data_IF_394682634411
#
_entry.id   IF_394682634411
#
_cell.length_a   1.000
_cell.length_b   1.000
_cell.length_c   1.000
_cell.angle_alpha   90.00
_cell.angle_beta   90.00
_cell.angle_gamma   90.00
#
_symmetry.space_group_name_H-M   'P 1'
#
loop_
_entity.id
_entity.type
_entity.pdbx_description
1 polymer ?
#
# COMPACT_ATOMS: atom_id res chain seq x y z
N UNK A 1 -46.07 95.05 -15.04
CA UNK A 1 -46.51 94.80 -15.71
C UNK A 1 -45.32 93.40 -14.89
N UNK A 2 -45.90 91.87 -14.64
CA UNK A 2 -45.13 90.72 -13.77
C UNK A 2 -45.60 90.20 -15.11
N UNK A 3 -44.43 89.21 -16.06
CA UNK A 3 -45.08 87.87 -16.80
C UNK A 3 -44.92 86.79 -15.38
N UNK A 4 -45.46 85.77 -15.78
CA UNK A 4 -45.54 84.99 -14.82
C UNK A 4 -44.86 83.28 -15.90
N UNK A 5 -43.48 82.68 -15.27
CA UNK A 5 -43.40 81.97 -16.23
C UNK A 5 -43.86 80.55 -15.21
N UNK A 6 -44.76 80.05 -16.32
CA UNK A 6 -44.60 78.33 -15.83
C UNK A 6 -44.36 77.37 -15.98
N UNK A 7 -43.32 77.09 -15.05
CA UNK A 7 -42.86 75.57 -15.49
C UNK A 7 -43.04 74.49 -15.41
N UNK A 8 -43.79 73.93 -16.15
CA UNK A 8 -44.16 72.23 -16.36
C UNK A 8 -43.06 71.04 -16.17
N UNK A 9 -43.13 70.74 -14.82
CA UNK A 9 -42.23 69.26 -14.72
C UNK A 9 -42.74 68.26 -15.25
N UNK A 10 -42.11 67.71 -16.14
CA UNK A 10 -42.20 66.61 -17.20
C UNK A 10 -41.75 65.35 -15.91
N UNK A 11 -42.63 64.55 -15.26
CA UNK A 11 -42.31 63.21 -14.86
C UNK A 11 -42.36 62.20 -16.22
N UNK A 12 -40.37 61.60 -15.97
CA UNK A 12 -40.30 60.33 -16.49
C UNK A 12 -39.93 59.63 -15.50
N UNK A 13 -41.49 58.30 -15.80
CA UNK A 13 -41.33 57.43 -14.68
C UNK A 13 -40.09 56.01 -15.39
N UNK A 14 -39.21 56.52 -14.68
CA UNK A 14 -37.71 55.68 -15.47
C UNK A 14 -38.41 53.97 -14.61
N UNK A 15 -39.01 52.63 -15.42
CA UNK A 15 -39.27 51.43 -15.35
C UNK A 15 -37.84 50.85 -15.18
N UNK A 16 -37.66 50.89 -13.67
CA UNK A 16 -36.22 49.87 -13.52
C UNK A 16 -36.63 48.44 -13.50
N UNK A 17 -36.11 47.53 -14.35
CA UNK A 17 -36.38 46.40 -14.44
C UNK A 17 -35.43 45.32 -13.60
N UNK A 18 -36.12 45.21 -12.18
CA UNK A 18 -35.39 44.17 -11.62
C UNK A 18 -34.45 43.08 -12.39
N UNK A 19 -33.64 42.80 -12.87
CA UNK A 19 -32.80 41.72 -13.12
C UNK A 19 -32.71 40.81 -11.67
N UNK A 20 -33.69 39.75 -11.24
CA UNK A 20 -33.06 38.87 -10.58
C UNK A 20 -31.96 38.10 -10.68
N UNK A 21 -30.61 38.74 -10.49
CA UNK A 21 -29.58 38.22 -10.41
C UNK A 21 -30.11 36.37 -9.41
N UNK A 22 -29.75 35.33 -9.87
CA UNK A 22 -29.86 33.93 -9.11
C UNK A 22 -28.61 33.53 -8.51
N UNK A 23 -28.00 34.24 -7.68
CA UNK A 23 -26.96 33.39 -7.20
C UNK A 23 -27.16 32.02 -6.58
N UNK A 24 -26.37 31.32 -8.24
CA UNK A 24 -26.16 29.87 -7.44
C UNK A 24 -25.48 30.01 -6.54
N UNK A 25 -25.81 29.22 -5.19
CA UNK A 25 -25.19 29.62 -4.03
C UNK A 25 -24.50 27.88 -4.09
N UNK A 26 -23.32 28.44 -5.12
CA UNK A 26 -22.11 27.13 -4.96
C UNK A 26 -22.13 26.18 -4.02
N UNK A 27 -22.88 25.16 -3.61
CA UNK A 27 -22.60 24.20 -2.13
C UNK A 27 -21.13 23.76 -2.63
N UNK A 28 -20.36 24.63 -1.47
CA UNK A 28 -18.94 24.38 -1.07
C UNK A 28 -18.92 22.64 -0.96
N UNK A 29 -18.02 22.24 -1.87
CA UNK A 29 -17.76 20.59 -1.73
C UNK A 29 -17.45 20.69 0.20
N UNK A 30 -18.39 19.75 -0.07
CA UNK A 30 -17.67 19.64 1.57
C UNK A 30 -16.69 18.38 1.93
N UNK A 31 -15.03 19.48 2.34
CA UNK A 31 -14.21 18.41 2.36
C UNK A 31 -14.27 17.91 3.59
N UNK A 32 -14.81 16.73 3.21
CA UNK A 32 -15.00 15.61 4.65
C UNK A 32 -13.19 15.87 5.31
N UNK A 33 -12.62 15.65 6.51
CA UNK A 33 -11.88 15.44 6.95
C UNK A 33 -11.40 14.39 6.78
N UNK A 34 -9.67 14.14 6.84
CA UNK A 34 -9.34 13.29 6.43
C UNK A 34 -10.12 11.65 7.43
N UNK A 35 -9.68 10.74 6.19
CA UNK A 35 -10.87 9.41 7.18
C UNK A 35 -9.10 9.01 7.74
N UNK A 36 -9.26 8.98 9.15
CA UNK A 36 -8.37 8.57 10.11
C UNK A 36 -8.29 6.28 9.82
N UNK A 37 -6.50 6.80 9.20
CA UNK A 37 -6.45 5.06 9.13
C UNK A 37 -6.40 3.86 10.49
N UNK A 38 -7.05 3.55 10.13
CA UNK A 38 -7.64 2.16 11.57
C UNK A 38 -6.94 0.84 10.46
N UNK A 39 -6.77 0.81 8.95
CA UNK A 39 -7.10 -0.77 8.51
C UNK A 39 -5.52 -0.90 8.27
N UNK A 40 -4.73 -2.06 8.64
CA UNK A 40 -3.33 -2.00 8.92
C UNK A 40 -3.32 -3.41 7.99
N UNK A 41 -2.65 -3.49 6.40
CA UNK A 41 -2.63 -4.94 5.75
C UNK A 41 -1.42 -5.27 5.67
N UNK A 42 -0.72 -6.26 6.73
CA UNK A 42 0.74 -6.63 6.58
C UNK A 42 1.05 -7.87 5.75
N UNK A 43 1.73 -7.62 5.23
CA UNK A 43 2.31 -8.74 3.91
C UNK A 43 4.10 -9.23 4.53
N UNK A 44 3.96 -10.80 4.35
CA UNK A 44 5.09 -11.27 4.96
C UNK A 44 5.79 -11.55 4.00
N UNK A 45 7.39 -11.47 4.19
CA UNK A 45 8.22 -12.05 3.15
C UNK A 45 8.70 -13.62 2.76
N UNK A 46 9.46 -14.18 1.68
CA UNK A 46 9.68 -15.08 1.40
C UNK A 46 9.94 -15.55 2.57
N UNK A 47 9.46 -17.84 2.29
CA UNK A 47 9.73 -18.30 3.10
C UNK A 47 8.87 -18.69 4.40
N UNK A 48 8.35 -17.60 4.57
CA UNK A 48 7.47 -17.23 5.44
C UNK A 48 5.78 -17.21 5.03
N UNK A 49 5.10 -17.40 6.43
CA UNK A 49 3.88 -17.06 6.28
C UNK A 49 3.11 -15.34 7.20
N UNK A 50 2.14 -15.56 6.90
CA UNK A 50 1.28 -14.42 8.04
C UNK A 50 1.51 -14.27 9.94
N UNK A 51 1.81 -15.69 10.23
CA UNK A 51 2.23 -15.75 11.69
C UNK A 51 3.79 -15.49 12.04
N UNK A 52 4.46 -14.52 11.10
CA UNK A 52 5.84 -14.13 11.03
C UNK A 52 5.15 -12.73 11.60
N UNK A 53 3.77 -12.24 11.88
CA UNK A 53 3.30 -11.04 12.49
C UNK A 53 2.97 -10.98 14.02
N UNK A 54 3.04 -12.71 14.42
CA UNK A 54 2.56 -12.76 14.92
C UNK A 54 2.21 -11.93 16.99
N UNK A 55 3.93 -11.60 16.86
CA UNK A 55 4.52 -10.45 18.12
C UNK A 55 3.67 -8.81 17.53
N UNK A 56 3.55 -8.92 16.54
CA UNK A 56 3.50 -7.15 16.07
C UNK A 56 1.69 -6.89 16.21
N UNK A 57 1.34 -7.98 15.47
CA UNK A 57 -0.72 -7.87 15.58
C UNK A 57 -0.91 -7.35 16.60
N UNK A 58 -1.08 -8.14 17.79
CA UNK A 58 -1.60 -7.26 19.10
C UNK A 58 -1.26 -6.06 19.64
N UNK A 59 0.28 -5.61 19.38
CA UNK A 59 0.86 -4.56 19.34
C UNK A 59 -0.53 -3.31 18.93
N UNK A 60 -0.45 -3.62 17.42
CA UNK A 60 -1.00 -3.08 16.42
C UNK A 60 -2.33 -2.82 17.24
N UNK A 61 -3.12 -3.77 17.52
CA UNK A 61 -4.58 -4.33 17.71
C UNK A 61 -5.11 -3.84 18.92
N UNK A 62 -3.76 -3.10 20.17
CA UNK A 62 -3.99 -2.41 21.32
C UNK A 62 -3.82 -1.24 20.91
N UNK A 63 -3.86 -0.51 19.82
CA UNK A 63 -3.93 0.78 19.34
C UNK A 63 -5.45 1.29 18.42
N UNK A 64 -5.88 0.07 18.52
CA UNK A 64 -7.11 0.02 17.94
C UNK A 64 -7.03 -0.10 16.18
N UNK A 65 -6.44 -0.97 16.21
CA UNK A 65 -5.79 -0.72 14.55
C UNK A 65 -6.57 -2.12 14.07
N UNK A 66 -7.26 -1.92 12.78
CA UNK A 66 -7.61 -3.78 12.03
C UNK A 66 -6.36 -4.12 11.68
N UNK A 67 -6.18 -5.12 11.91
CA UNK A 67 -5.14 -5.93 11.50
C UNK A 67 -5.15 -6.96 10.63
N UNK A 68 -4.94 -7.16 9.03
CA UNK A 68 -4.84 -8.34 8.68
C UNK A 68 -3.34 -8.75 7.90
N UNK A 69 -2.68 -10.05 8.20
CA UNK A 69 -1.93 -10.32 7.71
C UNK A 69 -2.17 -11.30 6.22
N UNK A 70 -1.91 -11.20 5.41
CA UNK A 70 -1.57 -12.10 4.26
C UNK A 70 -1.33 -13.07 4.46
N UNK A 71 -1.97 -14.19 3.82
CA UNK A 71 -1.25 -15.07 3.41
C UNK A 71 -1.02 -15.63 2.07
N UNK A 72 0.51 -15.22 1.32
CA UNK A 72 0.85 -14.69 0.56
C UNK A 72 1.48 -16.12 -0.52
N UNK A 73 0.93 -17.01 -1.41
CA UNK A 73 1.28 -18.30 -2.01
C UNK A 73 1.87 -18.48 -2.11
N UNK A 74 2.94 -17.40 -2.72
CA UNK A 74 4.29 -17.61 -2.74
C UNK A 74 5.21 -18.22 -4.17
N UNK A 75 3.70 -18.40 -4.95
CA UNK A 75 3.79 -19.19 -6.56
C UNK A 75 3.61 -18.43 -7.49
N UNK A 76 4.08 -16.67 -7.50
CA UNK A 76 4.30 -16.23 -8.00
C UNK A 76 4.06 -14.46 -7.89
N UNK A 77 4.67 -13.27 -8.24
CA UNK A 77 4.09 -11.85 -7.59
C UNK A 77 3.08 -11.62 -8.05
N UNK A 78 2.26 -12.54 -9.21
CA UNK A 78 1.02 -11.91 -9.52
C UNK A 78 -0.02 -12.63 -8.69
N UNK A 79 0.08 -13.85 -7.99
CA UNK A 79 -0.82 -14.53 -6.91
C UNK A 79 -0.62 -13.69 -6.23
N UNK A 80 0.72 -13.54 -5.40
CA UNK A 80 1.08 -12.67 -4.15
C UNK A 80 0.24 -11.34 -4.05
N UNK A 81 0.22 -10.23 -5.04
CA UNK A 81 -0.29 -9.33 -5.19
C UNK A 81 -1.78 -9.52 -5.41
N UNK A 82 -2.70 -10.74 -6.27
CA UNK A 82 -4.34 -10.61 -6.07
C UNK A 82 -4.39 -11.37 -4.64
N UNK A 83 -3.60 -12.02 -3.80
CA UNK A 83 -3.74 -12.00 -2.29
C UNK A 83 -4.16 -10.60 -1.60
N UNK A 84 -2.86 -9.74 -1.68
CA UNK A 84 -3.01 -8.56 -0.78
C UNK A 84 -4.17 -7.68 -1.43
N UNK A 85 -4.15 -7.61 -3.06
CA UNK A 85 -5.79 -7.32 -3.30
C UNK A 85 -6.92 -8.01 -2.83
N UNK A 86 -7.18 -8.90 -2.49
CA UNK A 86 -8.15 -9.36 -1.88
C UNK A 86 -8.52 -8.62 -0.09
N UNK A 87 -7.30 -8.91 0.09
CA UNK A 87 -7.57 -8.53 1.86
C UNK A 87 -7.37 -6.50 2.06
N UNK A 88 -7.38 -5.97 0.75
CA UNK A 88 -7.20 -4.68 0.58
C UNK A 88 -8.68 -4.46 0.43
N UNK A 89 -9.23 -5.04 -0.26
CA UNK A 89 -10.62 -5.03 -1.15
C UNK A 89 -12.32 -5.50 0.04
N UNK A 90 -11.08 -6.50 1.33
CA UNK A 90 -12.22 -6.37 2.55
C UNK A 90 -12.29 -5.64 3.53
N UNK A 91 -11.43 -4.49 3.03
CA UNK A 91 -11.40 -3.45 4.34
C UNK A 91 -12.40 -2.58 4.01
N UNK A 92 -13.17 -1.93 5.10
CA UNK A 92 -14.06 -0.77 5.11
C UNK A 92 -13.63 1.07 5.23
N UNK A 93 -12.30 1.03 5.09
CA UNK A 93 -12.04 2.61 4.73
C UNK A 93 -10.69 2.31 4.49
N UNK A 94 -9.66 3.55 4.49
CA UNK A 94 -8.29 3.98 3.90
C UNK A 94 -7.61 2.58 4.28
N UNK A 95 -6.42 2.09 3.74
CA UNK A 95 -5.83 0.68 3.85
C UNK A 95 -4.09 1.48 4.12
N UNK A 96 -3.26 0.90 5.12
CA UNK A 96 -1.67 1.22 5.11
C UNK A 96 -1.48 -0.27 4.74
N UNK A 97 -0.89 -0.52 3.77
CA UNK A 97 0.34 -1.51 3.74
C UNK A 97 1.68 -1.31 4.38
N UNK A 98 2.12 -2.71 5.28
CA UNK A 98 3.15 -3.10 5.66
C UNK A 98 3.49 -4.26 4.40
N UNK A 99 4.63 -4.17 4.30
CA UNK A 99 5.44 -5.19 3.62
C UNK A 99 6.74 -5.37 4.47
N UNK A 100 7.38 -6.70 4.99
CA UNK A 100 8.55 -6.98 5.18
C UNK A 100 9.09 -8.01 4.06
N UNK A 101 10.39 -7.60 4.09
CA UNK A 101 11.62 -8.28 2.73
C UNK A 101 11.15 -8.48 1.48
N UNK A 102 10.70 -9.65 0.94
CA UNK A 102 10.05 -9.75 -0.28
C UNK A 102 8.39 -9.04 -0.13
N UNK A 103 7.82 -9.26 0.96
CA UNK A 103 6.71 -8.83 0.99
C UNK A 103 6.39 -6.79 0.88
N UNK A 104 7.83 -6.39 0.59
CA UNK A 104 7.68 -5.33 -0.04
C UNK A 104 7.25 -4.71 -1.21
N UNK A 105 7.94 -6.05 -2.04
CA UNK A 105 7.42 -6.20 -4.13
C UNK A 105 6.01 -6.35 -3.80
N UNK A 106 5.12 -6.93 -3.16
CA UNK A 106 4.01 -7.11 -3.53
C UNK A 106 3.04 -6.05 -3.15
N UNK A 107 3.65 -5.64 -1.97
CA UNK A 107 2.65 -4.43 -1.62
C UNK A 107 3.07 -3.07 -2.28
N UNK A 108 4.37 -3.13 -3.24
CA UNK A 108 4.71 -2.07 -4.31
C UNK A 108 3.72 -2.11 -5.34
N UNK A 109 3.64 -3.31 -5.96
CA UNK A 109 2.81 -3.79 -6.82
C UNK A 109 0.81 -3.57 -6.46
N UNK A 110 0.63 -3.76 -5.60
CA UNK A 110 -0.98 -3.67 -5.07
C UNK A 110 -1.21 -1.97 -4.47
N UNK A 111 -0.18 -1.39 -4.00
CA UNK A 111 -0.28 -0.07 -3.42
C UNK A 111 -0.67 0.94 -4.64
N UNK A 112 -0.93 0.65 -5.37
CA UNK A 112 -1.81 1.41 -6.84
C UNK A 112 -3.61 1.10 -6.71
N UNK A 113 -4.12 0.55 -5.70
CA UNK A 113 -5.19 0.56 -5.38
C UNK A 113 -5.90 1.78 -4.73
N UNK A 114 -6.89 2.12 -4.90
CA UNK A 114 -7.28 3.83 -4.77
C UNK A 114 -7.96 3.44 -2.91
N UNK A 115 -7.90 2.33 -2.28
CA UNK A 115 -7.96 2.31 -0.78
C UNK A 115 -6.43 2.69 -0.24
N UNK A 116 -5.64 2.11 -0.91
CA UNK A 116 -4.12 2.51 -0.15
C UNK A 116 -3.77 3.92 0.01
N UNK A 117 -3.29 4.47 1.33
CA UNK A 117 -3.32 5.62 1.34
C UNK A 117 -1.60 6.06 2.05
N UNK A 118 -1.00 4.45 1.99
CA UNK A 118 0.68 4.69 2.44
C UNK A 118 1.01 2.95 2.02
N UNK A 119 2.48 3.12 2.24
CA UNK A 119 2.92 2.02 2.07
C UNK A 119 4.32 2.31 2.81
N UNK A 120 4.47 1.11 4.00
CA UNK A 120 5.74 0.57 5.06
C UNK A 120 6.34 -0.31 5.11
N UNK A 121 7.72 -0.24 4.28
CA UNK A 121 8.36 -1.25 4.07
C UNK A 121 9.82 -1.38 5.80
N UNK A 122 9.54 -2.58 5.67
CA UNK A 122 10.17 -2.99 7.30
C UNK A 122 10.95 -3.79 6.41
N UNK A 123 12.37 -3.58 6.76
CA UNK A 123 14.06 -4.53 6.35
C UNK A 123 13.48 -4.99 4.99
N UNK A 124 12.68 -3.93 3.65
CA UNK A 124 11.92 -4.68 2.64
C UNK A 124 12.48 -3.76 1.33
N UNK A 125 11.99 -5.08 0.34
CA UNK A 125 12.48 -4.86 -1.16
C UNK A 125 11.61 -3.34 -2.07
N UNK A 126 12.46 -2.82 -2.41
CA UNK A 126 10.98 -1.34 -2.92
C UNK A 126 11.55 -1.13 -4.11
N UNK A 127 11.32 -2.17 -4.93
CA UNK A 127 11.41 -1.64 -6.51
C UNK A 127 10.83 -0.59 -7.39
N UNK A 128 11.53 0.31 -8.48
CA UNK A 128 10.87 1.01 -8.65
C UNK A 128 9.92 -0.06 -10.17
N UNK A 129 9.24 0.87 -10.83
CA UNK A 129 8.33 0.95 -11.96
C UNK A 129 9.89 -0.31 -13.15
N UNK A 130 9.86 -1.30 -13.28
CA UNK A 130 10.37 -1.55 -14.50
C UNK A 130 11.57 -2.85 -13.91
N UNK A 131 11.99 -2.16 -12.40
CA UNK A 131 12.51 -3.25 -11.41
C UNK A 131 12.30 -4.64 -11.40
N UNK A 132 13.12 -5.39 -11.00
CA UNK A 132 12.66 -6.89 -10.07
C UNK A 132 13.53 -7.29 -9.12
N UNK A 133 13.14 -7.97 -8.13
CA UNK A 133 14.08 -8.39 -6.96
C UNK A 133 15.55 -8.58 -7.34
N UNK A 134 15.93 -9.60 -8.36
CA UNK A 134 17.08 -9.75 -9.24
C UNK A 134 17.84 -8.64 -9.66
N UNK A 135 16.79 -7.59 -10.15
CA UNK A 135 17.75 -6.11 -10.52
C UNK A 135 18.08 -5.67 -9.51
N UNK A 136 17.14 -5.57 -8.09
CA UNK A 136 17.71 -4.35 -7.51
C UNK A 136 18.65 -4.90 -6.37
N UNK A 137 18.93 -6.47 -5.95
CA UNK A 137 19.95 -7.09 -5.50
C UNK A 137 20.90 -7.03 -5.92
N UNK A 138 20.97 -7.15 -7.66
CA UNK A 138 22.64 -7.45 -8.39
C UNK A 138 23.64 -6.70 -8.15
N UNK A 139 23.51 -4.98 -7.43
CA UNK A 139 24.47 -4.13 -7.23
C UNK A 139 25.13 -4.79 -5.36
N UNK A 140 24.58 -5.56 -4.64
CA UNK A 140 25.22 -6.11 -3.62
C UNK A 140 26.02 -7.36 -3.16
N UNK A 141 26.68 -7.60 -2.74
CA UNK A 141 27.60 -8.86 -2.72
C UNK A 141 26.58 -10.09 -2.19
N UNK A 142 26.27 -11.03 -2.28
CA UNK A 142 26.05 -12.58 -2.32
C UNK A 142 25.79 -12.48 -0.49
N UNK A 143 24.83 -12.73 -0.29
CA UNK A 143 24.48 -13.15 1.72
C UNK A 143 24.88 -14.22 1.48
N UNK A 144 25.03 -15.06 2.95
CA UNK A 144 25.66 -16.33 3.41
C UNK A 144 24.18 -16.68 2.96
N UNK A 145 23.39 -16.42 3.07
CA UNK A 145 21.76 -17.15 3.37
C UNK A 145 21.53 -17.77 1.81
N UNK A 146 21.98 -17.12 0.60
CA UNK A 146 22.08 -17.36 -0.73
C UNK A 146 22.62 -18.95 -0.67
N UNK A 147 23.57 -19.46 0.06
CA UNK A 147 24.34 -20.55 -0.18
C UNK A 147 23.84 -22.01 0.54
N UNK A 148 22.62 -21.31 1.59
CA UNK A 148 21.68 -22.33 2.40
C UNK A 148 20.03 -22.51 1.58
N UNK A 149 20.14 -21.64 0.55
CA UNK A 149 19.05 -21.96 -0.22
C UNK A 149 18.85 -23.04 -1.33
N UNK A 150 17.83 -23.71 -0.82
CA UNK A 150 17.71 -25.47 -2.06
C UNK A 150 16.36 -25.12 -2.85
N UNK A 151 16.57 -25.38 -3.72
CA UNK A 151 15.69 -25.96 -5.15
C UNK A 151 15.15 -27.42 -4.97
N UNK A 152 13.74 -27.49 -4.97
CA UNK A 152 12.94 -28.52 -5.67
C UNK A 152 13.16 -28.60 -7.06
N UNK A 153 12.73 -30.05 -7.67
CA UNK A 153 12.78 -30.38 -9.00
C UNK A 153 12.17 -29.45 -9.65
N UNK A 154 10.67 -28.81 -8.99
CA UNK A 154 9.58 -27.96 -9.38
C UNK A 154 10.36 -26.66 -9.45
N UNK A 155 10.95 -25.93 -9.10
CA UNK A 155 11.86 -24.26 -8.57
C UNK A 155 11.18 -24.24 -8.01
N UNK A 156 10.49 -24.15 -6.56
CA UNK A 156 10.52 -23.48 -5.51
C UNK A 156 11.90 -23.97 -4.35
N UNK A 157 11.77 -22.89 -3.64
CA UNK A 157 12.81 -22.57 -2.79
C UNK A 157 12.91 -22.98 -1.81
N UNK A 158 14.07 -23.88 -0.50
CA UNK A 158 13.25 -23.84 0.96
C UNK A 158 15.09 -22.98 1.22
N UNK A 159 15.04 -22.83 2.88
CA UNK A 159 16.17 -22.45 3.56
C UNK A 159 16.47 -23.85 4.27
N UNK A 160 17.52 -24.11 4.18
CA UNK A 160 18.35 -25.43 5.39
C UNK A 160 17.98 -24.68 6.64
N UNK A 161 18.00 -25.86 7.42
CA UNK A 161 17.58 -25.27 9.50
C UNK A 161 18.90 -24.41 9.60
N UNK A 162 20.18 -24.70 8.89
CA UNK A 162 21.01 -23.85 9.65
C UNK A 162 21.10 -22.93 8.96
N UNK A 163 20.85 -22.13 7.60
CA UNK A 163 20.67 -20.76 7.09
C UNK A 163 19.27 -20.34 8.08
N UNK A 164 18.16 -20.68 8.23
CA UNK A 164 17.19 -20.50 9.34
C UNK A 164 17.63 -19.98 10.37
N UNK A 165 18.46 -20.63 11.20
CA UNK A 165 19.03 -20.59 12.64
C UNK A 165 20.38 -19.39 12.49
N UNK A 166 20.82 -19.73 11.36
CA UNK A 166 22.21 -19.03 11.27
C UNK A 166 22.22 -17.32 10.97
N UNK A 167 21.16 -17.18 9.27
CA UNK A 167 21.39 -16.23 8.20
C UNK A 167 20.10 -15.26 8.55
N UNK A 168 19.15 -16.26 8.41
CA UNK A 168 17.34 -15.73 8.45
C UNK A 168 17.19 -15.26 9.50
N UNK A 169 16.88 -15.96 10.25
CA UNK A 169 16.30 -16.20 11.98
C UNK A 169 17.18 -16.24 13.22
N UNK A 170 18.38 -15.42 12.91
CA UNK A 170 19.47 -15.94 14.41
C UNK A 170 19.04 -15.35 15.30
N UNK A 171 18.30 -14.31 15.52
CA UNK A 171 17.92 -13.52 16.54
C UNK A 171 16.57 -14.04 17.18
N UNK A 172 16.23 -15.12 16.62
CA UNK A 172 14.98 -16.06 17.34
C UNK A 172 15.54 -16.97 18.67
N UNK A 173 14.71 -17.61 19.17
CA UNK A 173 14.70 -18.34 20.25
C UNK A 173 14.93 -20.32 19.30
N UNK A 174 15.70 -20.97 19.89
CA UNK A 174 15.79 -22.46 18.94
C UNK A 174 14.25 -22.87 18.78
N UNK A 175 13.29 -22.48 19.77
CA UNK A 175 12.12 -22.86 19.30
C UNK A 175 11.39 -22.48 18.43
N UNK A 176 11.35 -21.09 18.03
CA UNK A 176 10.75 -20.20 17.47
C UNK A 176 12.03 -20.50 15.80
N UNK A 177 12.94 -20.93 15.74
CA UNK A 177 13.89 -21.60 14.93
C UNK A 177 13.26 -22.75 14.02
N UNK A 178 13.13 -23.89 15.35
CA UNK A 178 12.50 -25.13 14.49
C UNK A 178 11.02 -25.19 14.59
N UNK A 179 10.05 -24.14 14.51
CA UNK A 179 9.05 -23.64 14.02
C UNK A 179 9.06 -23.35 12.79
N UNK A 180 9.95 -22.07 12.86
CA UNK A 180 10.14 -21.85 10.99
C UNK A 180 10.57 -22.41 10.21
N UNK A 181 11.33 -23.03 10.42
CA UNK A 181 12.37 -24.42 10.12
C UNK A 181 11.18 -25.14 9.13
N UNK A 182 10.05 -25.57 10.08
CA UNK A 182 8.51 -26.77 10.22
C UNK A 182 7.73 -26.03 9.05
N UNK A 183 7.39 -24.50 9.55
CA UNK A 183 6.36 -24.11 9.04
C UNK A 183 6.68 -23.16 7.15
N UNK A 184 8.41 -22.89 7.14
CA UNK A 184 8.35 -22.25 6.24
C UNK A 184 7.59 -22.51 4.90
N UNK A 185 6.92 -21.71 4.10
CA UNK A 185 6.39 -21.92 2.83
C UNK A 185 7.46 -21.89 2.01
N UNK A 186 7.20 -22.88 1.08
CA UNK A 186 8.13 -23.13 -0.45
C UNK A 186 7.59 -21.84 -0.97
N UNK A 187 8.73 -21.04 -1.29
CA UNK A 187 8.88 -20.00 -2.57
C UNK A 187 9.39 -20.45 -4.02
N UNK A 188 8.31 -20.08 -4.87
CA UNK A 188 8.83 -20.45 -6.52
C UNK A 188 10.22 -19.62 -6.19
N UNK A 189 11.08 -19.61 -7.35
CA UNK A 189 12.28 -19.13 -7.47
C UNK A 189 11.59 -17.69 -8.67
N UNK A 190 10.61 -17.74 -9.18
CA UNK A 190 9.52 -16.75 -10.29
C UNK A 190 9.77 -15.36 -9.54
N UNK A 191 8.95 -15.94 -8.41
CA UNK A 191 8.81 -14.49 -7.58
C UNK A 191 9.62 -13.53 -7.45
N UNK A 192 10.87 -13.83 -7.70
CA UNK A 192 12.08 -13.06 -7.40
C UNK A 192 12.83 -12.53 -8.69
N UNK A 193 12.20 -12.77 -9.90
CA UNK A 193 12.30 -12.39 -11.45
C UNK A 193 11.77 -11.49 -11.99
N UNK A 194 10.26 -11.64 -12.05
CA UNK A 194 9.51 -10.52 -12.91
C UNK A 194 9.61 -9.06 -12.57
N UNK A 195 9.52 -8.09 -13.61
CA UNK A 195 9.61 -6.73 -13.22
C UNK A 195 8.25 -6.22 -13.42
N UNK A 196 8.20 -5.09 -11.95
CA UNK A 196 7.01 -4.36 -12.14
C UNK A 196 6.29 -3.30 -12.86
N UNK A 197 4.80 -3.90 -13.10
CA UNK A 197 4.25 -3.35 -13.96
C UNK A 197 3.84 -1.53 -14.20
N UNK A 198 3.94 -0.92 -14.92
CA UNK A 198 4.15 0.44 -14.79
C UNK A 198 2.46 0.56 -13.85
N UNK A 199 2.36 1.82 -12.91
CA UNK A 199 1.11 1.90 -12.45
C UNK A 199 0.52 2.70 -13.50
N UNK A 200 -1.23 2.13 -13.03
CA UNK A 200 -1.82 2.76 -14.17
C UNK A 200 -2.06 4.37 -13.90
N UNK A 201 -1.42 4.99 -14.41
CA UNK A 201 -1.92 6.50 -14.03
C UNK A 201 -1.56 7.61 -12.74
N UNK A 202 -1.04 6.71 -12.11
CA UNK A 202 -0.73 7.55 -10.55
C UNK A 202 0.73 7.65 -10.35
N UNK A 203 1.01 8.90 -9.52
CA UNK A 203 2.37 8.79 -9.56
C UNK A 203 2.62 8.41 -8.26
N UNK A 204 3.23 7.78 -7.63
CA UNK A 204 3.31 7.22 -6.48
C UNK A 204 3.70 8.40 -5.27
N UNK A 205 3.06 8.65 -4.53
CA UNK A 205 4.25 10.08 -3.79
C UNK A 205 5.17 8.75 -2.70
N UNK A 206 5.91 8.88 -3.20
CA UNK A 206 6.87 7.63 -2.24
C UNK A 206 7.69 8.92 -1.15
N UNK A 207 7.09 8.92 0.32
CA UNK A 207 7.88 9.72 0.95
C UNK A 207 8.90 8.81 1.65
N UNK A 208 9.88 9.16 1.80
CA UNK A 208 11.23 8.41 2.50
C UNK A 208 10.82 8.51 3.84
#
# INVERSE_FOLDING_TARGET
MKVSQTYRIALIAIAGSLLAETFHTGRAAQVNPPQEVRNIVIVHGAWADGSSWSKVIPLLQAKGLHVVAVQNPLTSLADDVAATKRAIASQDGPVLLVGHSYGGVAITEAGNDPKVVGLVYVAALAPSEGESVASVTKPFPPTPLGSEVRADAEGFLTVTPKGIAEDFAQDLTDKEKQILTATQAPTAAAVFGPQLRPPRGRRSHLGA
#
